data_IF_315801602803
#
_entry.id   IF_315801602803
#
_cell.length_a   1.000
_cell.length_b   1.000
_cell.length_c   1.000
_cell.angle_alpha   90.00
_cell.angle_beta   90.00
_cell.angle_gamma   90.00
#
_symmetry.space_group_name_H-M   'P 1'
#
loop_
_entity.id
_entity.type
_entity.pdbx_description
1 polymer ?
#
# COMPACT_ATOMS: atom_id res chain seq x y z
N UNK A 1 -17.24 -6.51 -1.78
CA UNK A 1 -16.25 -6.82 -1.01
C UNK A 1 -15.03 -5.40 -0.97
N UNK A 2 -14.79 -5.09 -1.62
CA UNK A 2 -13.67 -4.14 -1.63
C UNK A 2 -13.92 -2.56 -0.52
N UNK A 3 -15.45 -2.75 -0.76
CA UNK A 3 -16.12 -1.67 -0.05
C UNK A 3 -16.23 -1.58 1.86
N UNK A 4 -16.36 -3.02 2.01
CA UNK A 4 -16.57 -3.53 3.43
C UNK A 4 -15.24 -3.76 3.94
N UNK A 5 -14.20 -4.44 2.80
CA UNK A 5 -12.42 -4.15 3.70
C UNK A 5 -12.24 -2.77 4.00
N UNK A 6 -12.47 -1.69 3.09
CA UNK A 6 -12.03 -0.50 3.23
C UNK A 6 -13.01 -0.05 4.78
N UNK A 7 -14.65 -0.02 4.48
CA UNK A 7 -15.49 0.34 6.22
C UNK A 7 -14.43 -0.27 7.07
N UNK A 8 -13.83 -1.42 7.01
CA UNK A 8 -13.19 -2.25 8.33
C UNK A 8 -11.77 -1.32 8.83
N UNK A 9 -11.25 -1.14 7.78
CA UNK A 9 -9.94 -0.68 7.85
C UNK A 9 -10.09 1.02 8.64
N UNK A 10 -11.27 1.69 7.67
CA UNK A 10 -11.69 3.08 8.29
C UNK A 10 -12.00 2.91 10.24
N UNK A 11 -13.24 1.94 10.43
CA UNK A 11 -13.22 2.17 11.55
C UNK A 11 -12.14 1.28 12.68
N UNK A 12 -10.86 0.60 11.90
CA UNK A 12 -9.98 0.55 12.39
C UNK A 12 -9.10 1.42 12.68
N UNK A 13 -9.01 2.75 11.88
CA UNK A 13 -8.16 3.86 12.03
C UNK A 13 -9.03 4.43 12.98
N UNK A 14 -10.37 4.73 12.76
CA UNK A 14 -10.74 6.05 14.26
C UNK A 14 -10.41 5.05 15.40
N UNK A 15 -11.04 3.67 15.45
CA UNK A 15 -10.72 3.26 16.80
C UNK A 15 -9.34 3.55 17.45
N UNK A 16 -8.39 3.26 16.81
CA UNK A 16 -6.87 3.18 17.07
C UNK A 16 -6.53 5.30 17.35
N UNK A 17 -7.04 5.85 16.30
CA UNK A 17 -7.03 7.29 17.18
C UNK A 17 -7.79 8.01 17.79
N UNK A 18 -8.84 7.27 18.46
CA UNK A 18 -10.08 7.84 19.07
C UNK A 18 -10.76 8.85 18.94
N UNK A 19 -10.77 8.63 17.28
CA UNK A 19 -12.23 9.49 16.78
C UNK A 19 -13.36 8.39 16.74
N UNK A 20 -14.76 9.35 17.09
CA UNK A 20 -16.11 8.95 16.85
C UNK A 20 -15.71 8.38 15.21
N UNK A 21 -16.75 7.49 14.85
CA UNK A 21 -17.21 6.91 13.67
C UNK A 21 -18.00 7.84 13.03
N UNK A 22 -18.04 7.93 11.92
CA UNK A 22 -19.11 8.32 10.75
C UNK A 22 -20.27 7.62 10.95
N UNK A 23 -21.52 8.74 11.02
CA UNK A 23 -22.71 7.77 11.37
C UNK A 23 -23.50 6.77 10.44
N UNK A 24 -23.05 6.40 8.97
CA UNK A 24 -22.90 5.73 7.73
C UNK A 24 -21.92 4.31 8.53
N UNK A 25 -20.78 4.74 8.84
CA UNK A 25 -19.90 3.73 9.04
C UNK A 25 -20.33 3.26 10.35
N UNK A 26 -20.71 4.14 11.60
CA UNK A 26 -21.59 3.05 12.96
C UNK A 26 -22.56 2.37 12.56
N UNK A 27 -23.91 3.04 11.64
CA UNK A 27 -24.63 2.11 11.24
C UNK A 27 -24.57 0.98 10.23
N UNK A 28 -23.91 1.43 9.53
CA UNK A 28 -23.06 -0.06 9.08
C UNK A 28 -22.52 -1.00 9.89
N UNK A 29 -21.47 -0.74 10.57
CA UNK A 29 -20.99 -1.54 11.63
C UNK A 29 -22.43 -2.52 12.53
N UNK A 30 -23.20 -1.92 12.96
CA UNK A 30 -23.99 -2.27 13.87
C UNK A 30 -25.08 -2.78 13.09
N UNK A 31 -25.28 -2.81 11.98
CA UNK A 31 -26.33 -3.58 11.04
C UNK A 31 -25.54 -4.79 11.15
N UNK A 32 -24.20 -4.87 11.30
CA UNK A 32 -23.33 -6.06 10.61
C UNK A 32 -23.19 -6.60 11.91
N UNK A 33 -23.18 -6.54 12.72
CA UNK A 33 -22.73 -6.71 14.53
C UNK A 33 -24.20 -7.78 14.51
N UNK A 34 -25.13 -6.91 14.60
CA UNK A 34 -26.69 -7.39 15.02
C UNK A 34 -27.01 -8.62 14.05
N UNK A 35 -26.78 -8.58 12.63
CA UNK A 35 -26.86 -10.10 11.88
C UNK A 35 -26.20 -10.73 12.74
N UNK A 36 -25.23 -11.38 13.13
CA UNK A 36 -24.03 -12.07 13.25
C UNK A 36 -24.66 -12.64 14.77
N UNK A 37 -24.65 -11.46 15.91
CA UNK A 37 -25.18 -11.57 17.23
C UNK A 37 -26.72 -12.41 17.13
N UNK A 38 -27.25 -11.99 16.15
CA UNK A 38 -29.17 -12.60 16.05
C UNK A 38 -28.96 -13.87 14.98
N UNK A 39 -27.50 -14.77 15.26
CA UNK A 39 -27.61 -15.68 14.32
C UNK A 39 -27.98 -15.84 12.69
N UNK A 40 -28.31 -15.11 12.07
CA UNK A 40 -28.57 -15.08 10.63
C UNK A 40 -27.66 -15.70 9.86
N UNK A 41 -25.82 -14.45 10.66
CA UNK A 41 -24.74 -15.85 9.90
C UNK A 41 -24.32 -16.57 10.79
N UNK A 42 -23.29 -17.24 9.68
CA UNK A 42 -22.69 -18.56 10.79
C UNK A 42 -21.31 -17.95 11.25
N UNK A 43 -21.04 -16.94 10.21
CA UNK A 43 -19.67 -16.21 10.97
C UNK A 43 -19.36 -14.50 10.88
N UNK A 44 -18.50 -13.86 11.45
CA UNK A 44 -17.80 -12.99 11.21
C UNK A 44 -17.86 -12.56 10.01
N UNK A 45 -17.51 -13.27 9.21
CA UNK A 45 -16.56 -13.09 7.92
C UNK A 45 -17.89 -13.47 6.90
N UNK A 46 -18.94 -13.92 7.47
CA UNK A 46 -20.42 -13.67 6.43
C UNK A 46 -20.58 -12.63 6.46
N UNK A 47 -21.02 -12.31 8.37
CA UNK A 47 -21.65 -10.84 8.12
C UNK A 47 -21.27 -9.44 7.43
N UNK A 48 -19.64 -9.72 8.15
CA UNK A 48 -19.01 -8.54 6.98
C UNK A 48 -18.67 -8.51 5.29
N UNK A 49 -19.47 -9.53 4.61
CA UNK A 49 -19.14 -9.77 3.25
C UNK A 49 -17.87 -10.39 2.77
N UNK A 50 -16.91 -10.53 4.04
CA UNK A 50 -15.51 -10.81 3.25
C UNK A 50 -15.58 -12.76 3.17
N UNK A 51 -16.31 -13.38 2.93
CA UNK A 51 -16.53 -14.62 2.44
C UNK A 51 -16.31 -14.68 0.98
N UNK A 52 -14.87 -15.52 0.48
CA UNK A 52 -14.63 -15.69 -0.61
C UNK A 52 -15.57 -16.51 -1.49
N UNK A 53 -16.24 -16.74 -2.70
CA UNK A 53 -16.76 -17.90 -3.02
C UNK A 53 -16.31 -19.12 -2.25
N UNK A 54 -17.24 -20.49 -2.62
CA UNK A 54 -16.98 -21.23 -2.32
C UNK A 54 -15.24 -22.14 -2.86
N UNK A 55 -14.43 -22.15 -2.69
CA UNK A 55 -12.97 -22.55 -3.31
C UNK A 55 -12.29 -21.35 -3.77
N UNK A 56 -12.61 -19.93 -3.42
CA UNK A 56 -12.52 -19.02 -4.39
C UNK A 56 -10.87 -18.41 -3.15
N UNK A 57 -10.26 -17.38 -4.15
CA UNK A 57 -9.87 -16.81 -3.22
C UNK A 57 -10.04 -16.18 -2.04
N UNK A 58 -8.87 -16.33 -0.94
CA UNK A 58 -9.30 -15.44 0.28
C UNK A 58 -8.87 -14.08 -0.08
N UNK A 59 -9.73 -13.45 1.03
CA UNK A 59 -9.79 -11.52 0.54
C UNK A 59 -8.85 -11.22 0.68
N UNK A 60 -7.93 -11.36 1.52
CA UNK A 60 -6.80 -10.73 1.97
C UNK A 60 -5.56 -10.95 0.85
N UNK A 61 -5.01 -12.61 0.35
CA UNK A 61 -4.57 -12.95 -0.11
C UNK A 61 -5.25 -12.18 -2.15
N UNK A 62 -6.67 -11.65 -2.55
CA UNK A 62 -7.22 -10.78 -3.72
C UNK A 62 -6.56 -9.38 -3.21
N UNK A 63 -6.42 -8.66 -1.44
CA UNK A 63 -6.14 -7.19 -1.50
C UNK A 63 -4.22 -7.63 -1.68
N UNK A 64 -3.80 -8.53 -1.19
CA UNK A 64 -2.20 -8.75 -1.61
C UNK A 64 -2.36 -8.50 -3.05
N UNK A 65 -2.88 -9.59 -3.87
CA UNK A 65 -2.80 -9.27 -5.52
C UNK A 65 -2.77 -7.97 -6.27
N UNK A 66 -4.05 -7.72 -5.37
CA UNK A 66 -3.93 -5.83 -6.20
C UNK A 66 -3.13 -5.18 -5.79
N UNK A 67 -2.31 -4.82 -4.55
CA UNK A 67 -1.67 -3.97 -4.34
C UNK A 67 -0.40 -4.17 -5.17
N UNK A 68 0.13 -5.87 -5.32
CA UNK A 68 1.01 -6.13 -6.21
C UNK A 68 0.62 -5.53 -7.28
N UNK A 69 -0.01 -5.62 -8.15
CA UNK A 69 -0.63 -5.65 -9.47
C UNK A 69 -0.58 -3.93 -9.71
N UNK A 70 -1.08 -3.44 -8.88
CA UNK A 70 -1.23 -1.89 -9.08
C UNK A 70 0.45 -1.04 -8.56
N UNK A 71 1.48 -1.85 -8.23
CA UNK A 71 2.69 -1.62 -7.58
C UNK A 71 3.74 -2.21 -8.99
N UNK A 72 3.26 -3.09 -9.76
CA UNK A 72 3.78 -3.81 -10.70
C UNK A 72 3.17 -2.68 -11.74
N UNK A 73 2.08 -2.11 -11.85
CA UNK A 73 1.51 -0.85 -13.01
C UNK A 73 2.31 0.02 -13.37
N UNK A 74 2.55 0.73 -11.88
CA UNK A 74 3.36 1.83 -11.57
C UNK A 74 4.56 1.64 -11.91
N UNK A 75 5.56 0.26 -11.82
CA UNK A 75 6.39 0.50 -12.21
C UNK A 75 6.97 0.49 -13.97
N UNK A 76 5.86 -0.21 -14.16
CA UNK A 76 5.37 -0.30 -15.94
C UNK A 76 5.71 1.22 -16.70
N UNK A 77 4.51 2.09 -15.48
CA UNK A 77 4.59 3.64 -15.77
C UNK A 77 6.30 4.05 -16.13
N UNK A 78 7.24 4.26 -14.83
CA UNK A 78 8.26 4.76 -14.68
C UNK A 78 9.29 4.11 -15.75
N UNK A 79 8.73 2.93 -16.27
CA UNK A 79 10.04 2.75 -17.42
C UNK A 79 9.49 2.98 -19.13
N UNK A 80 8.89 4.21 -18.86
CA UNK A 80 8.66 4.41 -20.15
C UNK A 80 8.76 4.16 -21.27
N UNK A 81 8.75 3.00 -21.56
CA UNK A 81 8.53 2.22 -23.03
C UNK A 81 7.46 2.35 -23.55
N UNK A 82 7.94 3.22 -25.21
CA UNK A 82 6.79 3.06 -26.39
C UNK A 82 6.95 1.81 -26.75
N UNK A 83 7.60 0.74 -26.38
CA UNK A 83 7.27 -0.76 -26.85
C UNK A 83 5.63 -1.51 -26.53
N UNK A 84 6.01 -2.52 -26.97
CA UNK A 84 5.06 -3.20 -26.85
C UNK A 84 4.29 -3.74 -26.11
N UNK A 85 3.32 -4.12 -24.86
CA UNK A 85 2.85 -4.68 -23.58
C UNK A 85 3.77 -6.27 -23.84
N UNK A 86 4.64 -7.00 -24.35
CA UNK A 86 5.39 -7.80 -24.34
C UNK A 86 6.71 -7.44 -24.28
N UNK A 87 7.44 -6.36 -24.70
CA UNK A 87 8.63 -5.72 -24.59
C UNK A 87 8.50 -5.00 -22.95
N UNK A 88 7.50 -4.35 -22.50
CA UNK A 88 7.38 -4.20 -21.32
C UNK A 88 7.07 -5.26 -20.13
N UNK A 89 6.37 -6.13 -20.32
CA UNK A 89 6.27 -7.46 -19.24
C UNK A 89 7.47 -8.06 -19.27
N UNK A 90 8.17 -8.29 -20.25
CA UNK A 90 9.66 -8.90 -19.99
C UNK A 90 10.63 -8.15 -19.52
N UNK A 91 10.83 -6.62 -19.29
CA UNK A 91 11.67 -5.83 -18.69
C UNK A 91 11.02 -5.88 -17.41
N UNK A 92 9.95 -5.48 -16.81
CA UNK A 92 9.91 -5.93 -15.58
C UNK A 92 9.65 -6.59 -14.99
N UNK A 93 9.57 -8.19 -15.97
CA UNK A 93 9.91 -9.54 -15.55
C UNK A 93 11.69 -9.60 -15.04
N UNK A 94 12.17 -8.91 -16.07
CA UNK A 94 13.88 -8.78 -15.50
C UNK A 94 14.62 -8.38 -14.46
N UNK A 95 13.61 -6.86 -14.30
CA UNK A 95 13.78 -6.40 -13.02
C UNK A 95 13.22 -7.07 -11.58
N UNK A 96 12.21 -7.57 -11.75
CA UNK A 96 11.50 -8.25 -10.43
C UNK A 96 12.51 -9.49 -9.97
N UNK A 97 13.17 -10.53 -10.78
CA UNK A 97 13.95 -11.47 -10.52
C UNK A 97 15.10 -11.11 -10.63
N UNK A 98 15.68 -9.68 -11.00
CA UNK A 98 17.06 -9.15 -10.33
C UNK A 98 16.90 -8.68 -8.44
N UNK A 99 15.77 -8.01 -8.44
CA UNK A 99 15.57 -7.64 -7.42
C UNK A 99 15.92 -8.51 -6.22
N UNK A 100 14.50 -9.95 -6.57
CA UNK A 100 14.49 -11.11 -5.70
C UNK A 100 15.98 -11.68 -5.35
N UNK A 101 17.11 -11.90 -6.48
CA UNK A 101 18.17 -12.40 -6.11
C UNK A 101 18.58 -11.35 -5.67
N UNK A 102 19.42 -10.07 -5.43
CA UNK A 102 19.74 -9.56 -4.64
C UNK A 102 19.32 -8.40 -3.84
N UNK A 103 17.91 -8.05 -3.60
CA UNK A 103 18.17 -7.17 -2.67
C UNK A 103 16.69 -7.55 -1.83
N UNK A 104 16.00 -8.38 -2.45
CA UNK A 104 14.74 -8.70 -1.16
C UNK A 104 15.30 -9.77 -0.06
N UNK A 105 16.30 -10.78 0.14
CA UNK A 105 16.75 -11.32 0.93
C UNK A 105 16.75 -10.43 2.13
N UNK A 106 17.11 -9.32 2.23
CA UNK A 106 17.97 -8.15 2.83
C UNK A 106 16.28 -7.30 3.50
N UNK A 107 15.56 -6.84 2.34
CA UNK A 107 14.86 -6.20 2.31
C UNK A 107 13.64 -6.64 3.10
N UNK A 108 13.09 -7.80 2.92
CA UNK A 108 11.89 -8.67 3.62
C UNK A 108 11.82 -8.57 5.10
N UNK A 109 13.08 -8.12 5.29
CA UNK A 109 13.26 -8.26 7.22
C UNK A 109 12.89 -6.77 7.78
N UNK A 110 12.23 -6.00 6.78
CA UNK A 110 12.36 -4.30 6.64
C UNK A 110 11.13 -4.46 6.70
N UNK A 111 10.35 -3.51 8.14
CA UNK A 111 9.23 -3.19 8.61
C UNK A 111 8.79 -1.95 7.28
N UNK A 112 9.49 -1.02 7.35
CA UNK A 112 9.26 0.00 6.09
C UNK A 112 10.53 0.11 5.25
N UNK A 113 10.21 0.70 4.26
CA UNK A 113 10.31 1.11 2.70
C UNK A 113 11.76 1.95 3.16
N UNK A 114 13.00 1.86 2.62
CA UNK A 114 14.54 2.61 2.70
C UNK A 114 13.99 3.44 2.20
N UNK A 115 14.51 4.66 2.49
CA UNK A 115 14.42 6.25 1.88
C UNK A 115 14.67 6.57 0.66
N UNK A 116 16.02 5.97 0.45
CA UNK A 116 16.57 5.76 -0.57
C UNK A 116 15.87 4.84 -2.06
N UNK A 117 15.16 3.95 -1.62
CA UNK A 117 13.74 3.91 -2.42
C UNK A 117 13.26 4.90 -2.77
N UNK A 118 12.72 5.80 -2.42
CA UNK A 118 11.81 6.72 -2.92
C UNK A 118 11.95 7.50 -3.85
N UNK A 119 10.81 7.61 -4.72
CA UNK A 119 10.68 7.59 -6.42
C UNK A 119 12.02 7.30 -7.47
N UNK A 120 12.60 6.14 -7.06
CA UNK A 120 12.42 5.23 -8.08
C UNK A 120 12.18 3.83 -8.12
N UNK A 121 12.51 3.13 -9.25
CA UNK A 121 11.74 1.82 -10.16
C UNK A 121 11.85 0.78 -8.44
N UNK A 122 13.17 1.12 -7.49
CA UNK A 122 12.82 0.38 -6.24
C UNK A 122 11.92 0.19 -5.22
N UNK A 123 11.13 1.25 -5.48
CA UNK A 123 10.02 2.19 -4.67
C UNK A 123 8.64 0.85 -5.19
N UNK A 124 8.45 1.06 -6.31
CA UNK A 124 7.50 -0.04 -6.94
C UNK A 124 8.03 -1.98 -6.81
N UNK A 125 9.18 -1.97 -7.16
CA UNK A 125 9.54 -3.39 -6.25
C UNK A 125 9.17 -3.53 -4.90
N UNK A 126 9.69 -3.15 -4.32
CA UNK A 126 10.16 -3.07 -2.65
C UNK A 126 7.81 -3.06 -2.32
N UNK A 127 7.17 -2.27 -2.96
CA UNK A 127 5.58 -2.45 -2.80
C UNK A 127 4.94 -3.86 -3.16
N UNK A 128 5.62 -4.21 -4.40
CA UNK A 128 5.04 -5.51 -5.04
C UNK A 128 5.23 -6.57 -4.15
N UNK A 129 6.87 -6.51 -3.74
CA UNK A 129 7.48 -8.03 -2.93
C UNK A 129 6.53 -8.04 -1.24
N UNK A 130 6.35 -6.89 -0.94
CA UNK A 130 5.62 -6.49 0.61
C UNK A 130 4.24 -7.01 0.01
N UNK A 131 3.68 -7.29 -0.40
CA UNK A 131 1.93 -7.30 -0.98
C UNK A 131 1.45 -8.37 -0.06
N UNK A 132 2.72 -9.32 -0.08
CA UNK A 132 2.02 -10.77 0.54
C UNK A 132 1.89 -11.43 -0.55
N UNK A 133 1.33 -10.95 -1.59
CA UNK A 133 1.29 -12.14 -3.00
C UNK A 133 2.35 -12.65 -3.36
N UNK A 134 2.35 -14.00 -4.21
CA UNK A 134 3.36 -14.63 -4.73
C UNK A 134 4.03 -13.54 -5.97
N UNK A 135 5.81 -13.76 -5.49
CA UNK A 135 6.51 -13.03 -6.09
C UNK A 135 7.85 -14.13 -6.66
N UNK A 136 8.53 -13.67 -7.74
CA UNK A 136 8.13 -12.87 -8.71
C UNK A 136 7.43 -13.62 -9.18
N UNK A 137 6.37 -13.04 -10.05
CA UNK A 137 5.54 -13.34 -11.59
C UNK A 137 6.33 -13.44 -13.04
N UNK A 138 5.75 -14.58 -13.66
CA UNK A 138 5.16 -14.81 -14.85
C UNK A 138 5.95 -14.18 -15.99
N UNK A 139 6.26 -13.71 -17.08
CA UNK A 139 6.14 -12.81 -17.94
C UNK A 139 4.85 -13.11 -18.27
N UNK A 140 4.02 -14.28 -18.53
CA UNK A 140 2.53 -14.34 -19.16
C UNK A 140 1.38 -13.92 -18.25
N UNK A 141 1.61 -14.25 -17.14
CA UNK A 141 1.62 -13.19 -16.01
C UNK A 141 1.06 -12.00 -15.87
N UNK A 142 2.53 -11.09 -16.01
CA UNK A 142 2.72 -9.69 -16.39
C UNK A 142 2.19 -9.10 -17.79
N UNK A 143 1.78 -9.91 -18.83
CA UNK A 143 1.20 -9.41 -19.52
C UNK A 143 -0.46 -9.34 -19.47
N UNK A 144 -1.05 -10.10 -18.49
CA UNK A 144 -2.21 -9.90 -18.64
C UNK A 144 -2.47 -8.66 -17.03
N UNK A 145 -1.42 -8.25 -16.69
CA UNK A 145 -1.55 -7.35 -15.74
C UNK A 145 -1.38 -5.43 -16.38
N UNK A 146 -0.85 -5.93 -17.52
CA UNK A 146 -0.34 -4.80 -17.99
C UNK A 146 -1.07 -4.02 -19.15
N UNK A 147 -1.49 -5.53 -19.94
CA UNK A 147 -2.84 -5.40 -21.10
C UNK A 147 -3.56 -4.09 -20.80
N UNK A 148 -4.01 -3.57 -19.85
CA UNK A 148 -5.25 -2.41 -19.47
C UNK A 148 -4.53 -1.16 -19.93
N UNK A 149 -2.77 -1.24 -20.10
CA UNK A 149 -2.31 0.06 -19.64
C UNK A 149 -1.68 0.35 -21.20
N UNK A 150 -1.60 -0.45 -22.00
CA UNK A 150 -1.09 -0.69 -23.13
C UNK A 150 -2.19 0.41 -24.18
N UNK A 151 -3.68 -0.29 -24.00
CA UNK A 151 -4.43 0.58 -24.79
C UNK A 151 -5.32 2.03 -24.18
N UNK A 152 -4.79 2.42 -23.08
CA UNK A 152 -5.27 3.47 -22.42
C UNK A 152 -4.41 4.94 -22.76
N UNK A 153 -2.97 4.79 -23.59
CA UNK A 153 -2.03 5.47 -23.67
C UNK A 153 -1.98 6.58 -24.64
N UNK A 154 -2.82 7.60 -24.87
CA UNK A 154 -2.88 9.07 -25.58
C UNK A 154 -1.36 9.53 -25.73
N UNK A 155 -0.93 9.66 -27.74
CA UNK A 155 0.23 10.24 -27.62
C UNK A 155 0.41 11.38 -26.77
N UNK A 156 1.78 11.42 -26.13
CA UNK A 156 2.32 12.68 -25.45
C UNK A 156 1.67 13.14 -24.30
N UNK A 157 1.68 12.75 -23.17
CA UNK A 157 2.47 13.36 -21.59
C UNK A 157 3.95 13.26 -21.95
N UNK A 158 4.44 14.72 -21.82
CA UNK A 158 5.91 14.93 -21.78
C UNK A 158 6.22 14.70 -20.62
N UNK A 159 7.00 14.15 -19.80
CA UNK A 159 7.46 14.10 -18.16
C UNK A 159 8.59 15.15 -17.96
N UNK A 160 7.88 16.41 -18.19
CA UNK A 160 8.34 18.20 -18.21
C UNK A 160 8.16 18.08 -16.74
N UNK A 161 9.34 17.93 -15.76
CA UNK A 161 9.47 18.58 -14.56
C UNK A 161 8.76 18.30 -13.22
N UNK A 162 9.48 17.00 -12.55
CA UNK A 162 8.95 16.18 -10.75
C UNK A 162 9.64 15.47 -10.76
N UNK A 163 11.13 15.37 -11.02
CA UNK A 163 12.68 14.85 -10.42
C UNK A 163 13.67 15.33 -9.55
N UNK A 164 13.48 17.06 -9.55
CA UNK A 164 14.45 17.66 -8.73
C UNK A 164 13.58 19.05 -8.69
N UNK A 165 13.77 18.81 -6.96
CA UNK A 165 13.75 19.78 -6.40
C UNK A 165 13.16 19.59 -4.59
N UNK A 166 13.64 18.53 -3.94
CA UNK A 166 13.75 18.57 -2.56
C UNK A 166 15.23 18.78 -2.05
N UNK A 167 15.66 20.11 -2.23
CA UNK A 167 17.20 20.02 -1.36
C UNK A 167 16.43 21.19 0.10
N UNK A 168 17.57 19.74 0.68
CA UNK A 168 17.48 20.44 2.12
C UNK A 168 17.64 21.74 2.27
N UNK A 169 16.53 22.07 3.37
CA UNK A 169 16.84 23.23 3.96
C UNK A 169 16.51 22.99 5.65
N UNK A 170 18.04 22.61 5.74
CA UNK A 170 17.95 22.64 7.45
C UNK A 170 18.18 24.06 8.33
N UNK A 171 17.44 24.82 8.86
CA UNK A 171 17.49 26.05 9.37
C UNK A 171 17.41 25.56 11.09
N UNK A 172 17.90 25.52 11.93
CA UNK A 172 18.46 25.78 12.75
C UNK A 172 17.39 26.80 13.82
N UNK A 173 16.55 26.42 14.74
CA UNK A 173 16.01 28.05 15.75
C UNK A 173 17.45 27.64 16.46
N UNK A 174 18.08 28.91 16.22
CA UNK A 174 19.20 29.58 17.20
C UNK A 174 17.93 29.78 19.14
N UNK A 175 18.55 29.68 19.91
CA UNK A 175 17.61 29.64 21.09
C UNK A 175 17.63 30.83 22.14
N UNK A 176 16.50 30.46 22.69
CA UNK A 176 16.46 31.07 23.89
C UNK A 176 15.34 31.07 24.88
N UNK A 177 15.91 30.96 26.07
CA UNK A 177 14.90 31.09 27.55
C UNK A 177 14.64 30.45 28.42
N UNK A 178 16.02 30.32 29.14
CA UNK A 178 15.19 29.59 30.62
C UNK A 178 14.20 30.15 31.56
N UNK A 179 13.42 29.53 31.97
CA UNK A 179 11.99 29.96 33.13
C UNK A 179 13.19 28.67 34.11
N UNK A 180 13.27 29.68 35.02
CA UNK A 180 14.33 28.90 36.42
C UNK A 180 12.55 28.35 36.80
N UNK A 181 13.02 27.19 37.53
CA UNK A 181 11.80 26.71 38.49
C UNK A 181 12.06 26.52 39.84
N UNK A 182 12.23 27.38 40.67
CA UNK A 182 12.49 27.73 41.92
C UNK A 182 11.98 26.24 42.80
N UNK A 183 12.56 25.71 43.63
CA UNK A 183 12.29 24.46 44.30
C UNK A 183 11.99 24.92 45.99
N UNK A 184 11.00 24.95 46.62
CA UNK A 184 11.25 25.25 47.96
C UNK A 184 11.99 24.24 48.78
N UNK A 185 12.75 24.61 49.61
CA UNK A 185 13.44 24.22 50.35
C UNK A 185 12.37 23.49 51.52
N UNK A 186 12.21 22.60 51.98
CA UNK A 186 11.60 22.11 53.37
C UNK A 186 12.86 21.95 54.11
N UNK A 187 12.65 22.79 55.22
CA UNK A 187 13.16 23.03 56.80
C UNK A 187 12.39 21.64 57.87
N UNK A 188 13.18 21.64 58.90
CA UNK A 188 13.08 20.03 59.38
C UNK A 188 11.74 20.19 60.65
#
# INVERSE_FOLDING_TARGET
MLTEIENLREIARCCQAGEPLDDDLSRWLGSRLEDFLSQRRTSLGEAFGLRGAQGGVPWWLEAAIRKRNAALRELAECLCSDGSATALAREVHRLTVRYAGTSWNRDRRRDDMPGAYAGTPKACLWRAFTSGAAMPVCERQLRSILAHQTARRPAKAQWAGSCAKGGAQSAAPAGASATATTIPARAP
#
